data_IF_701734180679
#
_entry.id   IF_701734180679
#
_cell.length_a   1.000
_cell.length_b   1.000
_cell.length_c   1.000
_cell.angle_alpha   90.00
_cell.angle_beta   90.00
_cell.angle_gamma   90.00
#
_symmetry.space_group_name_H-M   'P 1'
#
loop_
_entity.id
_entity.type
_entity.pdbx_description
1 polymer ?
#
# COMPACT_ATOMS: atom_id res chain seq x y z
N UNK A 1 20.80 24.92 -1.67
CA UNK A 1 19.26 24.03 -1.42
C UNK A 1 18.93 23.17 -2.39
N UNK A 2 19.46 22.03 -2.47
CA UNK A 2 19.22 20.71 -3.08
C UNK A 2 18.64 19.51 -2.46
N UNK A 3 18.69 19.63 -1.26
CA UNK A 3 18.20 18.55 0.02
C UNK A 3 17.20 18.11 -0.02
N UNK A 4 16.20 19.47 -0.01
CA UNK A 4 14.54 19.65 0.55
C UNK A 4 13.85 18.62 -0.22
N UNK A 5 14.14 18.56 -1.55
CA UNK A 5 12.90 17.45 -2.09
C UNK A 5 13.09 16.10 -2.10
N UNK A 6 14.58 15.52 -2.25
CA UNK A 6 15.00 14.61 -1.59
C UNK A 6 14.43 13.78 -0.80
N UNK A 7 14.81 14.77 0.88
CA UNK A 7 14.65 14.17 2.53
C UNK A 7 12.90 14.51 2.12
N UNK A 8 11.69 15.66 1.65
CA UNK A 8 10.67 15.10 1.66
C UNK A 8 9.73 14.24 1.15
N UNK A 9 10.69 13.88 0.23
CA UNK A 9 10.36 12.47 -0.48
C UNK A 9 10.60 11.43 0.24
N UNK A 10 11.90 11.47 0.63
CA UNK A 10 12.15 10.06 1.76
C UNK A 10 11.00 9.93 3.34
N UNK A 11 10.91 11.89 3.66
CA UNK A 11 9.62 11.78 5.10
C UNK A 11 8.27 11.31 4.65
N UNK A 12 8.33 11.46 3.43
CA UNK A 12 6.69 10.80 3.31
C UNK A 12 6.67 9.08 3.03
N UNK A 13 7.51 8.64 2.39
CA UNK A 13 7.86 7.33 2.18
C UNK A 13 7.66 6.96 3.91
N UNK A 14 8.72 7.07 4.43
CA UNK A 14 8.80 6.91 6.14
C UNK A 14 7.36 7.14 6.62
N UNK A 15 6.72 8.37 6.58
CA UNK A 15 5.72 8.36 7.21
C UNK A 15 4.32 7.17 6.90
N UNK A 16 4.54 6.83 5.43
CA UNK A 16 3.70 5.64 5.00
C UNK A 16 4.01 4.31 6.03
N UNK A 17 4.93 3.88 5.61
CA UNK A 17 6.02 2.90 6.38
C UNK A 17 5.66 2.62 7.85
N UNK A 18 5.45 3.91 8.82
CA UNK A 18 5.38 3.91 10.22
C UNK A 18 3.92 3.76 10.12
N UNK A 19 3.00 4.58 9.74
CA UNK A 19 1.61 4.22 9.31
C UNK A 19 1.48 2.18 9.24
N UNK A 20 1.73 1.96 8.24
CA UNK A 20 1.99 0.77 7.96
C UNK A 20 2.20 -0.13 9.20
N UNK A 21 3.01 0.09 10.13
CA UNK A 21 3.65 -0.71 10.89
C UNK A 21 3.09 -0.79 12.27
N UNK A 22 2.56 0.59 12.14
CA UNK A 22 1.50 0.96 13.45
C UNK A 22 0.32 -0.05 13.37
N UNK A 23 -0.21 0.10 11.95
CA UNK A 23 -1.46 -0.84 11.65
C UNK A 23 -0.53 -2.37 11.87
N UNK A 24 0.03 -2.77 11.47
CA UNK A 24 0.12 -4.34 11.73
C UNK A 24 0.33 -4.42 13.68
N UNK A 25 0.97 -3.94 14.20
CA UNK A 25 0.87 -3.95 16.05
C UNK A 25 -0.31 -3.82 15.97
N UNK A 26 -1.75 -3.01 15.45
CA UNK A 26 -2.73 -2.81 16.12
C UNK A 26 -3.30 -4.24 15.69
N UNK A 27 -3.09 -4.97 14.16
CA UNK A 27 -3.52 -6.48 14.09
C UNK A 27 -3.34 -6.94 15.09
N UNK A 28 -2.05 -7.26 15.68
CA UNK A 28 -1.25 -8.06 16.57
C UNK A 28 -2.31 -7.89 17.91
N UNK A 29 -2.74 -7.21 18.49
CA UNK A 29 -3.47 -6.53 19.53
C UNK A 29 -4.92 -6.70 19.43
N UNK A 30 -5.28 -7.09 18.36
CA UNK A 30 -6.83 -7.77 18.06
C UNK A 30 -7.19 -9.12 17.93
N UNK A 31 -6.19 -9.66 17.70
CA UNK A 31 -6.02 -11.25 17.61
C UNK A 31 -6.65 -11.68 19.40
N UNK A 32 -6.19 -11.10 20.34
CA UNK A 32 -7.08 -11.25 21.67
C UNK A 32 -7.74 -10.61 21.60
N UNK A 33 -8.35 -9.65 21.07
CA UNK A 33 -9.26 -8.89 21.13
C UNK A 33 -11.51 -9.67 21.52
N UNK A 34 -12.38 -9.46 22.00
CA UNK A 34 -13.08 -10.07 22.29
C UNK A 34 -14.17 -10.01 20.89
N UNK A 35 -15.22 -11.10 20.49
CA UNK A 35 -15.64 -11.03 19.45
C UNK A 35 -16.67 -9.71 18.94
N UNK A 36 -16.97 -8.98 19.86
CA UNK A 36 -18.04 -8.00 19.65
C UNK A 36 -16.75 -6.71 18.60
N UNK A 37 -15.65 -6.88 19.71
CA UNK A 37 -14.32 -5.43 18.79
C UNK A 37 -13.92 -6.03 17.83
N UNK A 38 -13.93 -7.74 17.54
CA UNK A 38 -13.37 -7.84 16.25
C UNK A 38 -14.19 -7.56 14.91
N UNK A 39 -15.76 -7.66 15.18
CA UNK A 39 -16.55 -7.67 14.35
C UNK A 39 -16.98 -5.81 13.96
N UNK A 40 -16.74 -4.92 15.39
CA UNK A 40 -16.55 -3.54 14.53
C UNK A 40 -15.27 -3.23 14.00
N UNK A 41 -14.35 -4.25 13.82
CA UNK A 41 -13.40 -3.57 12.97
C UNK A 41 -12.96 -4.37 11.52
N UNK A 42 -13.57 -5.16 11.55
CA UNK A 42 -14.02 -5.62 9.76
C UNK A 42 -14.80 -5.07 9.87
N UNK A 43 -15.66 -4.35 10.13
CA UNK A 43 -16.85 -3.42 9.28
C UNK A 43 -16.19 -1.96 9.25
N UNK A 44 -15.12 -1.82 10.07
CA UNK A 44 -14.39 -0.73 9.67
C UNK A 44 -13.12 -0.64 8.79
N UNK A 45 -12.27 -1.68 8.49
CA UNK A 45 -11.73 -2.27 7.85
C UNK A 45 -12.11 -2.09 6.37
N UNK A 46 -13.52 -2.83 6.02
CA UNK A 46 -14.29 -3.24 4.98
C UNK A 46 -14.59 -1.30 4.55
N UNK A 47 -15.35 -0.89 5.23
CA UNK A 47 -15.79 0.52 4.78
C UNK A 47 -14.33 1.68 4.01
N UNK A 48 -13.17 1.82 4.95
CA UNK A 48 -11.99 2.23 4.83
C UNK A 48 -11.46 1.42 3.73
N UNK A 49 -11.66 0.13 2.96
CA UNK A 49 -11.04 -0.36 1.38
C UNK A 49 -11.91 -0.24 0.48
N UNK A 50 -13.41 -0.23 0.79
CA UNK A 50 -14.09 0.21 -0.53
C UNK A 50 -13.89 1.59 -0.95
N UNK A 51 -13.18 2.23 -0.16
CA UNK A 51 -13.04 3.52 -0.36
C UNK A 51 -11.77 3.62 -1.59
N UNK A 52 -10.90 2.38 -0.58
CA UNK A 52 -9.24 2.46 -1.46
C UNK A 52 -9.36 1.63 -2.93
N UNK A 53 -10.33 0.84 -2.36
CA UNK A 53 -10.34 0.09 -3.93
C UNK A 53 -10.87 0.78 -5.63
N UNK A 54 -11.70 1.51 -5.70
CA UNK A 54 -11.45 2.11 -6.84
C UNK A 54 -10.88 3.22 -7.69
N UNK A 55 -9.46 3.76 -6.76
CA UNK A 55 -9.10 4.34 -7.32
C UNK A 55 -7.01 3.07 -7.84
N UNK A 56 -7.48 1.88 -6.83
CA UNK A 56 -6.27 0.87 -6.90
C UNK A 56 -6.17 -0.18 -8.39
N UNK A 57 -7.56 -0.33 -8.92
CA UNK A 57 -7.33 -0.33 -10.48
C UNK A 57 -6.76 0.37 -11.70
N UNK A 58 -6.97 1.44 -11.60
CA UNK A 58 -6.60 2.83 -12.76
C UNK A 58 -5.02 2.73 -11.93
N UNK A 59 -4.68 2.79 -10.35
CA UNK A 59 -3.31 2.82 -10.53
C UNK A 59 -2.43 1.95 -10.42
N UNK A 60 -2.79 0.06 -10.78
CA UNK A 60 -2.04 -0.65 -11.20
C UNK A 60 -1.98 -0.59 -12.75
N UNK A 61 -2.52 -0.30 -13.53
CA UNK A 61 -2.61 -0.16 -14.68
C UNK A 61 -1.34 1.20 -14.92
N UNK A 62 -1.33 1.87 -14.42
CA UNK A 62 -0.63 2.99 -14.72
C UNK A 62 1.01 2.57 -13.89
N UNK A 63 1.10 1.89 -12.83
CA UNK A 63 1.98 1.50 -12.73
C UNK A 63 3.00 0.87 -13.26
N UNK A 64 1.79 -0.37 -14.12
CA UNK A 64 2.67 -1.38 -14.92
C UNK A 64 3.13 -0.78 -16.36
N UNK A 65 2.18 0.19 -16.90
CA UNK A 65 2.94 1.19 -17.89
C UNK A 65 4.25 1.70 -17.63
N UNK A 66 4.33 2.58 -16.20
CA UNK A 66 5.44 3.35 -16.07
C UNK A 66 6.45 2.28 -16.22
N UNK A 67 6.51 0.70 -15.47
CA UNK A 67 7.36 -0.13 -15.62
C UNK A 67 8.32 -1.06 -16.54
N UNK A 68 6.96 -0.33 -17.72
CA UNK A 68 7.07 -1.11 -18.85
C UNK A 68 8.15 0.32 -20.21
N UNK A 69 7.41 1.50 -19.51
CA UNK A 69 8.30 2.63 -20.23
C UNK A 69 9.82 2.37 -19.60
N UNK A 70 9.48 2.32 -18.61
CA UNK A 70 11.17 3.15 -17.68
C UNK A 70 11.76 1.78 -18.28
N UNK A 71 11.66 0.62 -18.67
CA UNK A 71 12.37 -0.87 -19.08
C UNK A 71 12.89 -0.29 -20.91
N UNK A 72 12.01 0.11 -20.95
CA UNK A 72 12.36 1.01 -23.39
C UNK A 72 13.14 1.69 -23.33
N UNK A 73 12.84 2.82 -22.22
CA UNK A 73 13.66 4.21 -22.00
C UNK A 73 15.49 3.95 -21.88
N UNK A 74 15.32 2.78 -20.66
CA UNK A 74 17.13 2.73 -20.21
C UNK A 74 17.44 1.76 -21.01
N UNK A 75 16.73 1.30 -22.27
CA UNK A 75 17.48 0.66 -23.43
C UNK A 75 17.86 1.75 -24.46
N UNK A 76 17.42 2.53 -24.34
CA UNK A 76 16.99 3.47 -25.55
C UNK A 76 18.28 4.39 -24.95
N UNK A 77 18.44 4.71 -23.69
CA UNK A 77 19.72 5.52 -23.56
C UNK A 77 21.18 5.31 -23.70
N UNK A 78 21.60 3.39 -23.73
CA UNK A 78 22.57 3.32 -23.62
C UNK A 78 22.59 3.75 -25.44
N UNK A 79 22.70 3.81 -25.93
CA UNK A 79 22.52 4.75 -27.55
C UNK A 79 22.22 6.28 -27.67
N UNK A 80 21.75 7.07 -26.70
CA UNK A 80 22.12 8.42 -27.50
C UNK A 80 22.40 9.21 -26.31
N UNK A 81 23.86 10.03 -25.86
CA UNK A 81 23.95 10.66 -24.81
C UNK A 81 23.17 12.02 -25.66
N UNK A 82 22.68 13.01 -24.61
CA UNK A 82 22.04 14.43 -25.28
C UNK A 82 22.19 15.30 -23.80
N UNK A 83 23.30 16.61 -23.58
CA UNK A 83 23.51 16.82 -22.26
C UNK A 83 22.25 18.46 -22.17
N UNK A 84 21.85 18.64 -23.12
CA UNK A 84 20.84 19.83 -22.74
C UNK A 84 19.43 19.79 -22.82
N UNK A 85 18.84 18.80 -23.18
CA UNK A 85 17.60 18.25 -22.92
C UNK A 85 17.36 17.83 -21.63
N UNK A 86 18.35 17.24 -21.33
CA UNK A 86 18.90 16.30 -19.93
C UNK A 86 18.41 16.94 -18.56
N UNK A 87 18.41 17.59 -18.56
CA UNK A 87 17.50 18.43 -17.25
C UNK A 87 16.06 18.14 -16.80
N UNK A 88 15.73 19.36 -17.64
CA UNK A 88 13.63 18.96 -17.77
C UNK A 88 13.51 17.66 -18.10
N UNK A 89 13.79 16.49 -18.85
CA UNK A 89 13.82 15.39 -19.05
C UNK A 89 14.15 14.62 -17.32
N UNK A 90 15.10 14.62 -16.96
CA UNK A 90 15.43 14.34 -16.00
C UNK A 90 14.51 14.38 -14.65
N UNK A 91 14.13 15.53 -14.24
CA UNK A 91 13.04 16.32 -13.69
C UNK A 91 11.56 15.69 -14.04
N UNK A 92 10.75 15.69 -15.12
CA UNK A 92 9.76 15.08 -15.23
C UNK A 92 10.10 13.60 -15.48
N UNK A 93 11.04 12.83 -15.21
CA UNK A 93 11.59 11.63 -15.03
C UNK A 93 11.66 11.53 -13.43
N UNK A 94 11.74 12.34 -12.70
CA UNK A 94 11.77 12.29 -11.25
C UNK A 94 10.64 11.80 -10.50
N UNK A 95 9.52 13.56 -11.40
CA UNK A 95 7.78 13.50 -10.91
C UNK A 95 7.37 12.18 -11.21
N UNK A 96 7.88 11.68 -12.06
CA UNK A 96 7.22 10.39 -12.52
C UNK A 96 7.30 9.03 -11.81
N UNK A 97 8.11 8.92 -11.41
CA UNK A 97 9.04 8.07 -10.21
C UNK A 97 8.43 8.16 -9.15
N UNK A 98 8.52 9.09 -8.45
CA UNK A 98 7.83 9.66 -7.36
C UNK A 98 6.34 9.40 -7.31
N UNK A 99 5.49 9.73 -8.64
CA UNK A 99 4.00 9.67 -8.44
C UNK A 99 3.79 8.21 -8.48
N UNK A 100 4.76 7.22 -9.43
CA UNK A 100 4.62 5.90 -9.39
C UNK A 100 4.84 5.18 -8.05
N UNK A 101 5.61 5.80 -7.11
CA UNK A 101 5.93 5.45 -5.96
C UNK A 101 4.65 5.47 -4.73
N UNK A 102 3.96 6.57 -4.92
CA UNK A 102 2.60 6.97 -4.14
C UNK A 102 2.12 5.76 -4.70
N UNK A 103 1.90 5.38 -5.71
CA UNK A 103 0.47 4.58 -6.03
C UNK A 103 0.73 3.04 -6.14
N UNK A 104 1.93 2.54 -6.10
CA UNK A 104 2.56 1.57 -5.42
C UNK A 104 2.78 1.26 -4.25
N UNK A 105 2.70 2.42 -3.28
CA UNK A 105 2.45 2.44 -1.58
C UNK A 105 0.60 2.45 -1.57
N UNK A 106 0.00 3.27 -1.98
CA UNK A 106 -1.81 3.01 -2.37
C UNK A 106 -2.00 1.35 -2.47
N UNK A 107 -0.94 1.11 -3.96
CA UNK A 107 -1.71 -0.37 -4.03
C UNK A 107 -1.26 -1.65 -2.96
N UNK A 108 0.04 -1.20 -1.86
CA UNK A 108 0.23 -1.48 -0.43
C UNK A 108 -0.60 -1.90 0.47
N UNK A 109 -1.26 -0.48 0.74
CA UNK A 109 -2.12 -0.32 1.79
C UNK A 109 -3.52 -0.74 1.72
N UNK A 110 -3.91 -1.05 0.35
CA UNK A 110 -5.16 -1.52 0.08
C UNK A 110 -4.86 -2.90 0.16
N UNK A 111 -3.82 -3.58 -0.14
CA UNK A 111 -3.08 -4.99 -0.12
C UNK A 111 -3.62 -5.25 1.35
N UNK A 112 -2.69 -4.46 2.42
CA UNK A 112 -2.92 -4.48 3.79
C UNK A 112 -4.21 -4.63 4.51
N UNK A 113 -5.21 -3.77 3.68
CA UNK A 113 -6.01 -3.92 4.06
C UNK A 113 -7.31 -5.24 4.10
N UNK A 114 -6.84 -6.22 2.75
CA UNK A 114 -7.85 -7.38 2.53
C UNK A 114 -7.00 -7.98 3.40
N UNK A 115 -5.83 -8.28 3.60
CA UNK A 115 -4.99 -9.06 4.30
C UNK A 115 -5.78 -9.19 5.84
N UNK A 116 -5.80 -7.38 6.38
CA UNK A 116 -5.88 -7.32 7.79
C UNK A 116 -7.99 -8.01 7.93
N UNK A 117 -8.56 -7.80 6.81
CA UNK A 117 -9.73 -8.18 6.97
C UNK A 117 -10.03 -9.85 6.98
N UNK A 118 -9.40 -10.52 6.14
CA UNK A 118 -9.49 -11.85 5.66
C UNK A 118 -8.40 -12.81 6.97
N UNK A 119 -7.76 -12.13 8.22
CA UNK A 119 -7.16 -12.50 9.17
C UNK A 119 -8.27 -11.95 10.39
N UNK A 120 -8.99 -11.30 10.41
CA UNK A 120 -10.05 -10.92 11.17
C UNK A 120 -10.99 -12.31 11.27
N UNK A 121 -11.64 -12.06 10.13
CA UNK A 121 -12.45 -13.18 9.48
C UNK A 121 -12.37 -14.51 9.82
N UNK A 122 -11.06 -14.84 9.71
CA UNK A 122 -10.59 -16.10 10.18
C UNK A 122 -10.62 -16.43 11.54
N UNK A 123 -10.25 -15.55 12.54
CA UNK A 123 -10.53 -15.31 13.77
C UNK A 123 -11.75 -15.67 14.19
N UNK A 124 -12.54 -14.87 13.63
CA UNK A 124 -14.41 -14.75 14.29
C UNK A 124 -14.24 -16.11 14.15
N UNK A 125 -14.29 -16.34 12.52
CA UNK A 125 -14.80 -17.68 12.42
C UNK A 125 -14.56 -19.14 13.57
N UNK A 126 -13.17 -18.83 14.11
CA UNK A 126 -12.63 -20.16 14.58
C UNK A 126 -13.20 -19.66 16.73
N UNK A 127 -13.45 -18.88 16.48
CA UNK A 127 -13.88 -18.67 18.03
C UNK A 127 -15.74 -18.99 18.02
N UNK A 128 -16.07 -18.67 16.87
CA UNK A 128 -17.43 -19.12 16.62
C UNK A 128 -17.56 -20.63 16.77
N UNK A 129 -16.97 -21.74 15.79
CA UNK A 129 -16.54 -22.85 16.29
C UNK A 129 -15.86 -23.54 17.40
N UNK A 130 -15.20 -22.91 17.84
CA UNK A 130 -15.00 -23.15 19.37
C UNK A 130 -16.35 -22.76 20.65
N UNK A 131 -16.91 -21.68 20.48
CA UNK A 131 -18.12 -21.58 21.54
C UNK A 131 -19.50 -22.79 21.07
N UNK A 132 -19.64 -23.00 19.82
CA UNK A 132 -20.49 -24.50 19.84
C UNK A 132 -20.01 -25.48 20.22
N UNK A 133 -18.56 -26.05 19.84
CA UNK A 133 -18.22 -27.63 20.63
C UNK A 133 -17.73 -27.36 22.23
N UNK A 134 -17.73 -25.89 22.90
CA UNK A 134 -18.11 -25.71 24.07
C UNK A 134 -19.52 -26.15 24.58
N UNK A 135 -20.42 -25.49 24.11
CA UNK A 135 -21.75 -25.50 24.62
C UNK A 135 -22.58 -27.30 24.30
N UNK A 136 -21.62 -28.51 24.06
CA UNK A 136 -21.96 -29.32 23.77
C UNK A 136 -20.96 -30.63 24.44
N UNK A 137 -20.42 -30.03 25.58
CA UNK A 137 -19.49 -30.87 26.67
C UNK A 137 -20.15 -30.99 27.52
#
# INVERSE_FOLDING_TARGET
MKDDVITRFCDNVHEKLETLQGRLESLKLNIGATYHLLHEKIVDIRKAGEVRHLPTDEGRASLEQWIQETRTEAKNRVERGIRNHEVQYLSERADRAEACVEIAMMLAEASIDDAEWMILEAIAARREAEAVTNDRS
#
